data_IF_640232345447
#
_entry.id   IF_640232345447
#
_cell.length_a   1.000
_cell.length_b   1.000
_cell.length_c   1.000
_cell.angle_alpha   90.00
_cell.angle_beta   90.00
_cell.angle_gamma   90.00
#
_symmetry.space_group_name_H-M   'P 1'
#
loop_
_entity.id
_entity.type
_entity.pdbx_description
1 polymer ?
#
# COMPACT_ATOMS: atom_id res chain seq x y z
N UNK A 1 -55.06 9.96 -59.57
CA UNK A 1 -54.77 9.47 -60.28
C UNK A 1 -52.94 9.22 -60.38
N UNK A 2 -52.36 8.52 -59.88
CA UNK A 2 -51.01 7.70 -60.00
C UNK A 2 -50.09 8.47 -59.50
N UNK A 3 -49.24 8.07 -59.02
CA UNK A 3 -48.27 7.20 -59.12
C UNK A 3 -47.17 6.85 -57.67
N UNK A 4 -47.06 5.79 -57.64
CA UNK A 4 -45.74 5.41 -56.75
C UNK A 4 -44.06 5.87 -56.75
N UNK A 5 -43.48 6.16 -55.28
CA UNK A 5 -42.42 5.55 -55.75
C UNK A 5 -41.28 5.36 -53.97
N UNK A 6 -41.32 4.24 -53.40
CA UNK A 6 -40.68 3.69 -53.09
C UNK A 6 -39.74 4.35 -51.48
N UNK A 7 -40.22 3.72 -50.47
CA UNK A 7 -39.57 3.41 -49.23
C UNK A 7 -38.07 3.04 -49.67
N UNK A 8 -37.45 3.47 -49.37
CA UNK A 8 -35.81 2.85 -49.48
C UNK A 8 -35.17 3.27 -47.50
N UNK A 9 -35.24 2.02 -47.29
CA UNK A 9 -34.79 2.00 -45.61
C UNK A 9 -33.12 1.72 -45.58
N UNK A 10 -32.96 3.43 -45.36
CA UNK A 10 -31.42 3.40 -45.27
C UNK A 10 -31.22 3.11 -43.57
N UNK A 11 -30.74 1.62 -43.78
CA UNK A 11 -30.27 1.65 -42.08
C UNK A 11 -29.06 1.98 -41.99
N UNK A 12 -29.21 3.11 -41.28
CA UNK A 12 -27.66 3.81 -40.46
C UNK A 12 -26.65 2.46 -39.57
N UNK A 13 -26.09 2.22 -39.79
CA UNK A 13 -25.21 1.37 -38.69
C UNK A 13 -24.27 1.61 -38.35
N UNK A 14 -24.98 2.79 -37.12
CA UNK A 14 -23.58 3.21 -36.32
C UNK A 14 -23.23 1.65 -35.89
N UNK A 15 -21.42 2.14 -36.09
CA UNK A 15 -20.48 1.19 -36.02
C UNK A 15 -20.03 1.41 -34.27
N UNK A 16 -21.07 1.04 -33.80
CA UNK A 16 -20.63 0.85 -32.04
C UNK A 16 -19.08 0.43 -31.74
N UNK A 17 -18.18 1.88 -31.36
CA UNK A 17 -16.46 0.74 -31.08
C UNK A 17 -16.67 0.25 -30.23
N UNK A 18 -16.44 -1.72 -29.72
CA UNK A 18 -16.00 -2.27 -29.16
C UNK A 18 -15.63 -1.27 -28.01
N UNK A 19 -16.12 -1.40 -26.71
CA UNK A 19 -15.27 -0.84 -25.49
C UNK A 19 -13.63 -1.46 -25.12
N UNK A 20 -13.09 -0.57 -25.54
CA UNK A 20 -11.74 -1.00 -25.02
C UNK A 20 -11.91 -1.64 -23.67
N UNK A 21 -11.70 -3.24 -23.66
CA UNK A 21 -11.57 -4.36 -22.99
C UNK A 21 -10.19 -3.80 -22.21
N UNK A 22 -10.26 -3.39 -20.90
CA UNK A 22 -8.38 -2.75 -20.09
C UNK A 22 -7.90 -4.18 -20.01
N UNK A 23 -6.88 -4.03 -20.87
CA UNK A 23 -6.11 -4.93 -20.84
C UNK A 23 -5.40 -4.86 -19.43
N UNK A 24 -5.43 -3.96 -18.43
CA UNK A 24 -4.67 -4.40 -17.23
C UNK A 24 -6.11 -5.28 -15.95
N UNK A 25 -7.32 -5.12 -16.62
CA UNK A 25 -8.27 -5.58 -15.94
C UNK A 25 -8.42 -7.07 -16.20
N UNK A 26 -8.06 -7.58 -17.82
CA UNK A 26 -7.81 -8.80 -18.42
C UNK A 26 -6.40 -9.56 -17.83
N UNK A 27 -5.13 -8.80 -17.20
CA UNK A 27 -3.80 -9.39 -17.16
C UNK A 27 -3.93 -9.74 -15.67
N UNK A 28 -5.09 -8.54 -14.54
CA UNK A 28 -5.11 -8.87 -13.32
C UNK A 28 -5.80 -10.37 -12.96
N UNK A 29 -6.98 -10.58 -13.92
CA UNK A 29 -7.86 -11.70 -13.77
C UNK A 29 -7.00 -12.55 -14.23
N UNK A 30 -6.01 -12.97 -15.64
CA UNK A 30 -4.96 -13.81 -15.52
C UNK A 30 -3.87 -13.98 -14.68
N UNK A 31 -3.51 -12.92 -13.92
CA UNK A 31 -2.24 -12.94 -12.67
C UNK A 31 -2.54 -13.65 -11.27
N UNK A 32 -4.08 -14.05 -11.06
CA UNK A 32 -4.14 -14.26 -9.96
C UNK A 32 -4.80 -13.55 -8.69
N UNK A 33 -4.16 -12.08 -9.62
CA UNK A 33 -3.89 -11.38 -8.77
C UNK A 33 -5.01 -10.07 -7.90
N UNK A 34 -5.69 -10.66 -6.91
CA UNK A 34 -6.97 -9.81 -6.26
C UNK A 34 -7.05 -8.66 -6.03
N UNK A 35 -5.81 -7.95 -5.83
CA UNK A 35 -5.55 -6.16 -5.83
C UNK A 35 -4.46 -5.42 -6.25
N UNK A 36 -4.84 -4.41 -7.05
CA UNK A 36 -3.81 -3.61 -7.29
C UNK A 36 -4.10 -2.31 -7.52
N UNK A 37 -2.92 -1.51 -6.71
CA UNK A 37 -3.05 -0.43 -6.57
C UNK A 37 -2.82 0.59 -7.44
N UNK A 38 -4.03 1.05 -8.47
CA UNK A 38 -4.19 1.81 -9.43
C UNK A 38 -3.34 3.44 -9.35
N UNK A 39 -2.60 4.24 -10.16
CA UNK A 39 -2.13 5.14 -10.38
C UNK A 39 -3.29 6.16 -9.97
N UNK A 40 -3.41 7.26 -9.07
CA UNK A 40 -4.66 8.14 -9.00
C UNK A 40 -4.62 9.19 -9.90
N UNK A 41 -5.25 9.41 -10.24
CA UNK A 41 -4.88 10.86 -11.49
C UNK A 41 -5.60 11.77 -10.88
N UNK A 42 -6.05 12.14 -10.08
CA UNK A 42 -6.66 13.26 -9.29
C UNK A 42 -6.88 13.06 -7.98
N UNK A 43 -6.50 14.77 -7.16
CA UNK A 43 -6.50 14.71 -5.89
C UNK A 43 -7.62 13.84 -5.33
N UNK A 44 -8.59 13.95 -5.78
CA UNK A 44 -10.09 13.00 -5.42
C UNK A 44 -9.78 11.99 -5.49
N UNK A 45 -9.23 11.41 -6.28
CA UNK A 45 -8.75 9.65 -6.68
C UNK A 45 -7.44 9.69 -5.16
N UNK A 46 -6.93 10.69 -5.09
CA UNK A 46 -5.95 10.43 -3.94
C UNK A 46 -6.45 9.97 -2.69
N UNK A 47 -7.59 10.59 -2.26
CA UNK A 47 -8.37 10.68 -0.93
C UNK A 47 -7.67 11.69 -0.20
N UNK A 48 -6.69 12.70 -0.15
CA UNK A 48 -5.95 13.55 0.08
C UNK A 48 -6.50 15.07 0.16
N UNK A 49 -6.33 15.73 0.96
CA UNK A 49 -6.91 17.57 1.25
C UNK A 49 -5.66 18.33 0.44
N UNK A 50 -5.85 19.45 -0.72
CA UNK A 50 -4.82 20.10 -0.62
C UNK A 50 -3.99 20.81 -0.04
N UNK A 51 -4.89 21.35 1.41
CA UNK A 51 -3.94 21.65 2.46
C UNK A 51 -2.63 20.68 2.70
N UNK A 52 -3.27 19.49 2.41
CA UNK A 52 -2.30 18.76 3.41
C UNK A 52 -0.89 18.39 2.51
N UNK A 53 -1.26 18.13 1.09
CA UNK A 53 -0.21 18.05 -0.19
C UNK A 53 0.59 19.66 0.08
N UNK A 54 0.00 20.13 0.67
CA UNK A 54 0.88 21.57 0.57
C UNK A 54 1.90 21.35 1.50
N UNK A 55 1.27 21.09 2.74
CA UNK A 55 2.36 20.72 3.65
C UNK A 55 2.86 19.64 3.35
N UNK A 56 2.71 18.51 2.96
CA UNK A 56 3.92 17.38 2.66
C UNK A 56 4.93 17.93 1.87
N UNK A 57 4.81 18.92 0.94
CA UNK A 57 5.27 19.56 -0.59
C UNK A 57 6.74 20.26 0.45
N UNK A 58 6.11 21.48 1.50
CA UNK A 58 6.39 22.20 2.17
C UNK A 58 7.65 21.83 3.23
N UNK A 59 6.97 20.87 3.76
CA UNK A 59 7.86 19.88 4.47
C UNK A 59 9.60 19.47 4.04
N UNK A 60 8.95 18.50 2.87
CA UNK A 60 9.98 18.24 2.36
C UNK A 60 11.08 18.88 1.52
N UNK A 61 10.51 20.21 1.16
CA UNK A 61 11.46 20.99 0.72
C UNK A 61 12.19 22.09 1.71
N UNK A 62 11.62 21.59 3.01
CA UNK A 62 12.20 22.16 4.56
C UNK A 62 13.46 21.24 4.82
N UNK A 63 13.11 19.63 4.70
CA UNK A 63 14.04 19.13 5.13
C UNK A 63 15.23 18.62 4.03
N UNK A 64 14.33 18.69 2.35
CA UNK A 64 15.60 17.93 1.68
C UNK A 64 16.20 19.92 0.77
N UNK A 65 15.89 20.79 1.21
CA UNK A 65 16.35 21.88 0.22
C UNK A 65 15.69 21.89 -0.94
N UNK A 66 16.69 22.67 -1.98
CA UNK A 66 16.02 22.81 -3.44
C UNK A 66 16.19 21.64 -4.19
N UNK A 67 14.58 21.20 -4.93
CA UNK A 67 14.43 20.29 -5.57
C UNK A 67 13.50 20.27 -6.91
N UNK A 68 14.27 19.42 -7.16
CA UNK A 68 13.35 19.45 -9.05
C UNK A 68 11.83 19.33 -8.26
N UNK A 69 10.71 19.77 -9.38
CA UNK A 69 9.48 19.33 -9.54
C UNK A 69 9.18 17.40 -9.23
N UNK A 70 9.79 17.35 -10.63
CA UNK A 70 9.59 15.32 -10.32
C UNK A 70 10.57 14.88 -8.92
N UNK A 71 11.34 15.21 -8.31
CA UNK A 71 12.04 14.98 -7.41
C UNK A 71 11.11 15.20 -6.02
N UNK A 72 10.45 16.09 -6.32
CA UNK A 72 9.12 16.05 -5.10
C UNK A 72 8.36 14.86 -5.66
N UNK A 73 8.02 14.67 -6.66
CA UNK A 73 7.07 13.54 -6.66
C UNK A 73 7.48 12.50 -6.62
N UNK A 74 8.60 12.13 -6.45
CA UNK A 74 9.31 10.99 -6.43
C UNK A 74 8.80 10.75 -5.18
N UNK A 75 9.84 11.62 -4.13
CA UNK A 75 10.13 11.32 -2.70
C UNK A 75 8.41 10.80 -1.57
N UNK A 76 7.54 11.88 -2.38
CA UNK A 76 6.36 12.00 -1.74
C UNK A 76 5.69 10.59 -2.33
N UNK A 77 5.98 9.82 -3.39
CA UNK A 77 5.30 8.98 -4.02
C UNK A 77 3.75 9.33 -4.60
N UNK A 78 3.65 10.90 -5.42
CA UNK A 78 3.01 11.55 -6.07
C UNK A 78 2.89 11.35 -7.74
N UNK A 79 1.56 11.45 -8.25
CA UNK A 79 1.51 11.68 -9.62
C UNK A 79 2.03 13.15 -9.63
N UNK A 80 3.31 13.34 -10.93
CA UNK A 80 3.91 14.68 -11.10
C UNK A 80 3.20 15.68 -11.61
N UNK A 81 1.90 15.35 -12.01
CA UNK A 81 0.85 16.59 -12.32
C UNK A 81 -0.15 16.92 -11.10
N UNK A 82 -0.16 16.32 -10.01
CA UNK A 82 -0.45 16.31 -8.64
C UNK A 82 0.57 17.32 -8.18
N UNK A 83 1.68 16.94 -7.99
CA UNK A 83 2.52 17.74 -7.60
C UNK A 83 3.16 18.93 -8.04
N UNK A 84 3.11 19.30 -9.39
CA UNK A 84 3.46 20.57 -10.71
C UNK A 84 2.23 21.24 -9.97
N UNK A 85 1.21 21.04 -9.85
CA UNK A 85 -0.07 21.81 -9.51
C UNK A 85 -0.25 22.25 -7.86
N UNK A 86 0.63 21.16 -7.26
CA UNK A 86 0.78 22.10 -5.48
C UNK A 86 1.54 22.78 -5.67
N UNK A 87 2.76 22.77 -6.32
CA UNK A 87 3.78 23.84 -6.65
C UNK A 87 3.05 24.99 -6.79
N UNK A 88 2.98 24.96 -7.93
CA UNK A 88 2.57 26.20 -8.77
C UNK A 88 1.50 26.81 -7.74
N UNK A 89 0.31 26.24 -7.13
CA UNK A 89 -0.46 26.89 -5.99
C UNK A 89 0.57 27.57 -5.22
N UNK A 90 1.50 27.08 -3.90
CA UNK A 90 2.88 27.41 -3.18
C UNK A 90 3.54 28.84 -3.74
N UNK A 91 3.84 28.91 -5.20
CA UNK A 91 4.07 29.47 -5.82
C UNK A 91 3.77 30.94 -6.26
N UNK A 92 2.32 30.32 -6.47
CA UNK A 92 1.42 32.13 -6.88
C UNK A 92 0.84 32.13 -5.30
N UNK A 93 1.44 31.40 -4.32
CA UNK A 93 1.16 32.63 -2.81
C UNK A 93 2.26 32.84 -2.34
N UNK A 94 3.12 32.81 -3.12
CA UNK A 94 4.87 33.02 -2.56
C UNK A 94 5.55 32.55 -1.60
N UNK A 95 5.24 31.06 -1.34
CA UNK A 95 5.86 30.38 -0.51
C UNK A 95 7.05 29.64 -0.58
N UNK A 96 6.88 29.25 -2.60
CA UNK A 96 8.10 28.70 -3.13
C UNK A 96 8.63 29.26 -4.31
N UNK A 97 9.85 29.56 -4.54
CA UNK A 97 10.39 29.98 -5.93
C UNK A 97 10.86 28.95 -6.86
N UNK A 98 11.09 29.62 -8.24
CA UNK A 98 12.12 28.89 -8.75
C UNK A 98 13.54 28.97 -8.42
N UNK A 99 14.34 28.56 -8.17
CA UNK A 99 15.34 28.40 -7.65
C UNK A 99 16.60 28.52 -9.14
N UNK A 100 15.93 27.76 -10.12
CA UNK A 100 16.85 27.36 -11.46
C UNK A 100 16.01 26.38 -12.57
N UNK A 101 16.34 26.24 -13.36
CA UNK A 101 15.85 25.61 -14.18
C UNK A 101 16.29 23.66 -14.23
N UNK A 102 15.23 22.87 -14.39
CA UNK A 102 15.60 21.29 -14.34
C UNK A 102 15.63 21.25 -15.56
N UNK A 103 15.77 19.50 -16.21
CA UNK A 103 15.58 18.95 -17.62
C UNK A 103 14.02 18.68 -17.84
N UNK A 104 13.59 18.36 -19.02
CA UNK A 104 12.33 18.03 -19.44
C UNK A 104 11.23 19.50 -18.89
N UNK A 105 11.08 20.51 -19.32
CA UNK A 105 10.69 21.69 -18.96
C UNK A 105 10.20 21.48 -17.22
N UNK A 106 10.77 20.91 -16.35
CA UNK A 106 10.37 21.32 -15.04
C UNK A 106 11.29 22.42 -14.07
N UNK A 107 10.96 22.76 -13.17
CA UNK A 107 12.01 23.63 -12.63
C UNK A 107 12.57 23.23 -10.95
N UNK A 108 13.51 23.56 -10.58
CA UNK A 108 14.13 23.79 -8.63
C UNK A 108 13.37 24.89 -8.56
N UNK A 109 12.79 24.07 -7.10
CA UNK A 109 11.45 24.91 -6.09
C UNK A 109 12.45 24.92 -5.06
N UNK A 110 12.30 26.18 -4.34
CA UNK A 110 12.49 26.70 -3.00
C UNK A 110 11.82 27.13 -2.15
N UNK A 111 12.10 26.79 -0.83
CA UNK A 111 10.81 27.99 -0.12
C UNK A 111 11.92 29.12 -0.25
N UNK A 112 10.84 29.95 -0.20
CA UNK A 112 10.71 31.67 0.30
C UNK A 112 10.90 31.58 1.84
N UNK A 113 11.51 32.49 2.37
CA UNK A 113 11.29 33.03 3.99
C UNK A 113 10.54 32.99 4.32
N UNK A 114 8.91 33.13 3.88
CA UNK A 114 7.91 32.55 4.47
C UNK A 114 7.47 31.63 4.09
N UNK A 115 7.44 30.87 3.03
CA UNK A 115 7.45 29.76 2.96
C UNK A 115 8.23 28.41 3.76
N UNK A 116 9.70 29.21 4.31
CA UNK A 116 9.79 28.77 5.64
C UNK A 116 9.96 28.42 6.79
N UNK A 117 9.10 29.50 6.82
CA UNK A 117 8.45 29.79 8.07
C UNK A 117 7.05 28.96 8.67
N UNK A 118 6.37 28.84 7.52
CA UNK A 118 5.15 28.24 7.27
C UNK A 118 5.35 26.29 7.23
N UNK A 119 6.49 26.04 6.56
CA UNK A 119 6.87 24.36 6.79
C UNK A 119 7.66 24.07 8.06
N UNK A 120 8.27 25.14 8.96
CA UNK A 120 8.35 25.12 9.92
C UNK A 120 7.45 24.87 11.14
N UNK A 121 6.07 25.46 11.03
CA UNK A 121 4.83 25.55 11.53
C UNK A 121 4.31 23.84 11.06
N UNK A 122 4.41 23.76 9.92
CA UNK A 122 4.04 22.21 9.54
C UNK A 122 4.62 21.29 10.24
N UNK A 123 5.85 21.50 10.58
CA UNK A 123 7.02 20.59 10.85
C UNK A 123 6.65 20.35 11.79
N UNK A 124 6.15 21.08 12.73
CA UNK A 124 6.15 20.87 14.14
C UNK A 124 4.82 20.73 14.91
N UNK A 125 3.77 20.59 13.90
CA UNK A 125 2.42 20.16 13.89
C UNK A 125 2.97 18.63 13.58
N UNK A 126 3.24 18.12 12.91
CA UNK A 126 3.81 16.70 12.37
C UNK A 126 5.08 16.90 11.32
N UNK A 127 5.69 16.29 11.89
CA UNK A 127 7.24 15.88 11.53
C UNK A 127 7.23 14.90 10.34
N UNK A 128 6.10 14.39 10.15
CA UNK A 128 6.14 13.48 8.84
C UNK A 128 6.74 13.97 8.03
N UNK A 129 7.49 13.14 6.99
CA UNK A 129 8.35 13.44 5.42
C UNK A 129 8.19 11.88 4.76
N UNK A 130 7.95 11.72 4.14
CA UNK A 130 8.05 10.70 3.69
C UNK A 130 6.48 10.49 2.15
N UNK A 131 6.61 8.92 1.39
CA UNK A 131 5.64 9.10 0.62
C UNK A 131 4.35 9.30 1.57
N UNK A 132 3.72 10.02 0.22
CA UNK A 132 1.91 10.47 0.81
C UNK A 132 0.96 9.52 1.72
N UNK A 133 0.77 9.26 2.61
CA UNK A 133 -0.18 8.92 3.32
C UNK A 133 -1.35 8.15 2.22
N UNK A 134 -1.62 7.22 2.47
CA UNK A 134 -3.04 6.08 1.98
C UNK A 134 -4.18 6.35 3.47
N UNK A 135 -5.49 6.99 2.89
CA UNK A 135 -6.57 6.73 3.26
C UNK A 135 -7.14 5.58 4.19
N UNK A 136 -7.27 5.65 5.15
CA UNK A 136 -7.71 4.49 6.28
C UNK A 136 -8.83 3.44 5.39
N UNK A 137 -9.48 3.80 4.75
CA UNK A 137 -10.92 3.19 3.99
C UNK A 137 -9.79 2.86 2.72
N UNK A 138 -9.06 3.30 1.78
CA UNK A 138 -8.26 2.36 1.06
C UNK A 138 -7.78 1.44 1.43
N UNK A 139 -7.20 1.49 3.05
CA UNK A 139 -6.24 0.24 3.15
C UNK A 139 -6.89 -0.59 3.22
N UNK A 140 -8.68 -0.39 4.40
CA UNK A 140 -9.45 -1.44 4.61
C UNK A 140 -9.65 -2.03 3.48
N UNK A 141 -9.94 -1.66 2.55
CA UNK A 141 -10.68 -2.34 1.05
C UNK A 141 -9.46 -3.26 0.02
N UNK A 142 -8.29 -2.87 0.97
CA UNK A 142 -6.94 -3.38 0.57
C UNK A 142 -6.68 -4.58 0.77
N UNK A 143 -6.74 -4.84 1.81
CA UNK A 143 -6.75 -5.83 2.83
C UNK A 143 -7.73 -6.32 3.05
N UNK A 144 -9.32 -5.94 2.81
CA UNK A 144 -10.13 -7.44 2.41
C UNK A 144 -9.93 -7.99 1.35
N UNK A 145 -9.58 -7.55 0.18
CA UNK A 145 -9.10 -7.82 -0.94
C UNK A 145 -8.25 -9.07 -1.24
N UNK A 146 -7.04 -8.63 -0.58
CA UNK A 146 -5.95 -9.37 -0.08
C UNK A 146 -5.79 -10.32 1.03
N UNK A 147 -6.94 -10.73 1.53
CA UNK A 147 -7.60 -11.97 2.62
C UNK A 147 -6.94 -13.03 2.19
N UNK A 148 -6.56 -14.14 2.94
CA UNK A 148 -6.14 -14.84 2.98
C UNK A 148 -7.48 -16.25 2.95
N UNK A 149 -8.17 -15.63 3.48
CA UNK A 149 -9.26 -16.71 3.59
C UNK A 149 -9.93 -16.73 1.72
N UNK A 150 -9.70 -16.26 0.99
CA UNK A 150 -10.31 -16.83 -0.07
C UNK A 150 -9.43 -17.65 -1.24
N UNK A 151 -8.49 -17.95 -0.49
CA UNK A 151 -7.87 -18.86 -1.71
C UNK A 151 -7.04 -20.55 -0.43
N UNK A 152 -8.13 -21.39 -0.52
CA UNK A 152 -7.66 -22.37 -0.04
C UNK A 152 -6.28 -23.17 -0.72
N UNK A 153 -5.41 -23.16 0.57
CA UNK A 153 -4.08 -23.96 0.55
C UNK A 153 -4.52 -25.43 0.44
N UNK A 154 -3.92 -25.76 -0.98
CA UNK A 154 -4.11 -27.26 -1.21
C UNK A 154 -2.99 -28.32 -0.13
N UNK A 155 -3.69 -29.80 0.27
CA UNK A 155 -2.79 -30.29 0.86
C UNK A 155 -1.16 -30.73 -0.31
N UNK A 156 -0.73 -30.41 -0.84
CA UNK A 156 0.35 -30.44 -1.74
C UNK A 156 1.13 -30.01 -0.86
N UNK A 157 0.69 -28.23 -1.17
CA UNK A 157 1.11 -26.97 -0.55
C UNK A 157 1.57 -26.97 0.79
N UNK A 158 0.49 -27.53 1.44
CA UNK A 158 0.85 -27.97 3.15
C UNK A 158 1.99 -29.26 2.78
N UNK A 159 1.66 -29.86 2.56
CA UNK A 159 2.62 -31.00 2.48
C UNK A 159 4.22 -30.64 2.34
N UNK A 160 4.43 -29.97 0.77
CA UNK A 160 5.61 -29.01 0.70
C UNK A 160 5.96 -28.17 2.02
N UNK A 161 5.23 -27.26 2.65
CA UNK A 161 5.54 -26.16 3.92
C UNK A 161 6.17 -27.12 4.81
N UNK A 162 5.98 -28.83 4.85
CA UNK A 162 6.10 -29.54 6.48
C UNK A 162 7.09 -30.31 5.94
N UNK A 163 7.79 -30.38 4.88
CA UNK A 163 8.99 -31.47 4.22
C UNK A 163 9.78 -32.21 4.67
N UNK A 164 10.79 -30.39 5.60
CA UNK A 164 11.85 -30.38 6.46
C UNK A 164 11.20 -31.06 8.08
N UNK A 165 10.28 -31.25 8.28
CA UNK A 165 9.93 -31.52 9.82
C UNK A 165 9.19 -32.72 9.86
N UNK A 166 9.12 -33.60 10.70
CA UNK A 166 8.53 -34.80 10.89
C UNK A 166 7.16 -34.75 11.14
N UNK A 167 6.16 -34.53 10.64
CA UNK A 167 4.84 -34.63 11.26
C UNK A 167 4.08 -35.45 10.62
N UNK A 168 2.86 -36.22 11.64
CA UNK A 168 1.77 -37.24 11.12
C UNK A 168 1.27 -37.17 10.32
N UNK A 169 0.73 -37.52 9.49
CA UNK A 169 -0.51 -37.42 8.47
C UNK A 169 -1.91 -36.91 9.06
N UNK A 170 -2.07 -37.25 10.37
CA UNK A 170 -3.52 -37.28 11.09
C UNK A 170 -3.19 -35.72 11.82
N UNK A 171 -1.94 -35.03 11.98
CA UNK A 171 -1.73 -34.04 12.63
C UNK A 171 -1.90 -32.92 11.34
N UNK A 172 -1.59 -33.43 9.94
CA UNK A 172 -1.49 -32.69 8.77
C UNK A 172 -3.43 -32.38 8.77
N UNK A 173 -3.99 -33.70 8.66
CA UNK A 173 -5.33 -33.78 8.31
C UNK A 173 -6.23 -32.63 9.35
N UNK A 174 -5.67 -32.75 10.56
CA UNK A 174 -5.67 -31.20 11.90
C UNK A 174 -5.56 -29.92 10.75
N UNK A 175 -4.50 -29.72 10.96
CA UNK A 175 -3.90 -28.50 10.41
C UNK A 175 -4.47 -27.97 8.91
N UNK A 176 -4.83 -28.64 7.95
CA UNK A 176 -5.33 -28.13 7.17
C UNK A 176 -6.62 -27.69 6.75
N UNK A 177 -8.13 -28.02 7.73
CA UNK A 177 -9.00 -27.26 8.44
C UNK A 177 -8.74 -26.09 8.94
N UNK A 178 -7.71 -26.07 9.99
CA UNK A 178 -7.65 -25.00 10.95
C UNK A 178 -6.70 -23.70 9.88
N UNK A 179 -5.84 -23.89 9.24
CA UNK A 179 -5.35 -23.01 8.18
C UNK A 179 -5.76 -22.41 7.24
N UNK A 180 -6.91 -22.87 6.66
CA UNK A 180 -7.57 -22.89 5.69
C UNK A 180 -8.52 -21.76 6.29
N UNK A 181 -8.77 -22.21 8.15
CA UNK A 181 -10.64 -21.10 8.25
C UNK A 181 -9.54 -19.65 8.48
N UNK A 182 -8.81 -19.31 8.11
CA UNK A 182 -7.89 -18.41 8.67
C UNK A 182 -8.13 -18.05 9.85
N UNK A 183 -9.04 -18.04 11.17
CA UNK A 183 -9.23 -18.35 12.11
C UNK A 183 -7.67 -18.04 13.17
N UNK A 184 -8.05 -17.49 14.57
CA UNK A 184 -6.84 -17.97 15.42
C UNK A 184 -6.62 -19.42 15.69
N UNK A 185 -5.24 -19.49 15.76
CA UNK A 185 -5.27 -21.13 15.90
C UNK A 185 -4.04 -21.07 17.67
N UNK A 186 -4.08 -21.75 18.80
CA UNK A 186 -3.49 -22.38 19.61
C UNK A 186 -2.81 -23.70 19.48
N UNK A 187 -1.84 -23.36 19.93
CA UNK A 187 -0.81 -24.58 19.84
C UNK A 187 -0.20 -24.97 21.12
N UNK A 188 -0.77 -26.06 21.55
CA UNK A 188 -0.39 -26.31 22.65
C UNK A 188 0.69 -27.52 23.29
N UNK A 189 1.26 -27.65 24.07
CA UNK A 189 1.65 -29.10 24.09
C UNK A 189 3.00 -29.17 24.75
N UNK A 190 4.22 -30.49 25.64
CA UNK A 190 4.95 -30.41 26.31
C UNK A 190 6.07 -29.53 25.42
N UNK A 191 6.87 -28.88 26.57
CA UNK A 191 8.16 -28.11 26.14
C UNK A 191 8.89 -29.24 24.56
N UNK A 192 9.45 -28.62 24.15
CA UNK A 192 10.42 -29.67 23.55
C UNK A 192 9.75 -30.23 22.05
N UNK A 193 8.35 -30.24 21.94
CA UNK A 193 7.07 -30.74 20.82
C UNK A 193 7.42 -30.10 19.62
N UNK A 194 8.07 -28.53 19.48
CA UNK A 194 8.72 -28.51 18.29
C UNK A 194 7.25 -26.98 17.90
N UNK A 195 6.94 -26.42 19.16
CA UNK A 195 5.93 -26.58 18.15
C UNK A 195 5.73 -24.59 17.73
N UNK A 196 6.67 -24.13 18.31
CA UNK A 196 7.69 -22.47 17.48
C UNK A 196 7.77 -23.41 16.27
N UNK A 197 8.61 -24.27 15.79
CA UNK A 197 8.92 -25.10 14.42
C UNK A 197 7.47 -24.87 13.56
N UNK A 198 6.26 -26.01 14.26
CA UNK A 198 5.15 -25.80 13.61
C UNK A 198 4.74 -24.54 13.09
N UNK A 199 4.28 -23.70 13.96
CA UNK A 199 4.22 -22.11 13.32
C UNK A 199 4.69 -21.75 12.44
N UNK A 200 5.61 -21.51 12.56
CA UNK A 200 6.56 -21.09 11.71
C UNK A 200 6.61 -21.48 9.99
N UNK A 201 6.45 -22.85 9.92
CA UNK A 201 5.62 -23.40 8.81
C UNK A 201 4.81 -23.29 8.26
N UNK A 202 3.66 -23.09 9.20
CA UNK A 202 2.39 -22.73 9.03
C UNK A 202 2.30 -21.21 7.98
N UNK A 203 2.95 -20.29 8.70
CA UNK A 203 3.19 -19.32 7.91
C UNK A 203 3.79 -19.26 6.51
N UNK A 204 4.66 -20.23 6.68
CA UNK A 204 5.07 -20.40 5.39
C UNK A 204 4.23 -21.06 4.01
N UNK A 205 2.93 -21.40 4.76
CA UNK A 205 1.94 -22.19 3.26
C UNK A 205 1.68 -21.22 2.65
N UNK A 206 1.58 -19.45 3.40
CA UNK A 206 0.20 -18.88 2.82
C UNK A 206 0.98 -18.07 1.32
N UNK A 207 0.24 -17.65 0.98
CA UNK A 207 0.40 -16.94 -0.64
C UNK A 207 1.30 -15.97 -0.68
N UNK A 208 2.64 -15.53 -1.56
CA UNK A 208 4.00 -15.20 -1.38
C UNK A 208 3.78 -13.75 -1.06
N UNK A 209 2.72 -12.74 -1.74
CA UNK A 209 2.96 -11.73 -2.13
C UNK A 209 2.01 -10.83 -1.79
N UNK A 210 1.80 -9.27 -0.93
CA UNK A 210 0.85 -8.55 -0.74
C UNK A 210 1.35 -6.99 -1.13
N UNK A 211 0.12 -6.03 -1.41
CA UNK A 211 0.01 -4.45 -1.25
C UNK A 211 0.33 -4.18 -0.45
N UNK A 212 1.03 -3.27 0.41
CA UNK A 212 1.41 -2.53 1.75
C UNK A 212 1.50 -1.22 1.37
N UNK A 213 0.37 -0.04 1.91
CA UNK A 213 1.54 1.52 1.79
C UNK A 213 1.91 1.29 2.99
N UNK A 214 2.90 2.83 2.79
CA UNK A 214 4.10 3.43 3.32
C UNK A 214 3.50 3.67 4.61
N UNK A 215 2.63 4.77 4.44
CA UNK A 215 1.72 5.11 5.83
C UNK A 215 0.15 5.14 5.53
N UNK A 216 -0.76 5.16 6.47
CA UNK A 216 -1.86 5.56 6.13
C UNK A 216 -2.30 7.10 7.04
N UNK A 217 -3.33 7.40 6.77
CA UNK A 217 -3.84 8.56 7.33
C UNK A 217 -5.08 8.09 7.52
N UNK A 218 -5.88 8.48 9.05
CA UNK A 218 -7.19 8.99 9.27
C UNK A 218 -7.36 10.21 10.04
N UNK A 219 -8.35 10.94 9.68
CA UNK A 219 -8.51 12.23 9.78
C UNK A 219 -7.04 12.86 9.67
N UNK A 220 -5.87 13.42 10.84
CA UNK A 220 -5.09 14.24 10.73
C UNK A 220 -3.74 13.67 11.05
N UNK A 221 -4.36 12.12 11.81
CA UNK A 221 -3.11 10.91 12.45
C UNK A 221 -2.78 10.27 11.02
N UNK A 222 -1.42 10.46 11.03
CA UNK A 222 -0.19 9.53 10.27
C UNK A 222 0.19 8.33 11.05
N UNK A 223 -0.38 7.45 10.62
CA UNK A 223 -0.08 5.84 11.21
C UNK A 223 1.32 4.99 9.92
N UNK A 224 2.13 5.49 10.36
CA UNK A 224 3.08 4.43 9.59
C UNK A 224 3.50 3.16 9.39
N UNK A 225 3.13 2.05 8.42
CA UNK A 225 2.64 0.53 8.41
C UNK A 225 4.17 0.18 7.79
N UNK A 226 4.56 0.53 6.65
CA UNK A 226 5.39 -0.27 6.20
C UNK A 226 6.64 -0.34 7.14
N UNK A 227 7.44 -1.35 7.52
CA UNK A 227 8.62 -1.14 8.17
C UNK A 227 9.32 -2.37 7.42
N UNK A 228 10.53 -1.68 7.76
CA UNK A 228 11.61 -2.77 6.79
C UNK A 228 11.93 -4.10 7.59
N UNK A 229 11.85 -4.10 9.14
CA UNK A 229 12.03 -5.12 10.22
C UNK A 229 10.63 -6.04 9.93
N UNK A 230 9.73 -5.93 9.18
CA UNK A 230 8.54 -6.90 9.43
C UNK A 230 8.45 -7.45 8.11
N UNK A 231 8.60 -5.96 7.01
CA UNK A 231 7.99 -6.08 5.31
C UNK A 231 9.21 -6.33 4.57
N UNK A 232 9.57 -7.52 3.60
CA UNK A 232 10.17 -7.38 3.15
C UNK A 232 9.77 -7.21 1.34
N UNK A 233 10.46 -6.64 0.52
CA UNK A 233 9.98 -6.08 -1.01
C UNK A 233 10.77 -6.86 -2.02
N UNK A 234 9.49 -6.87 -2.41
CA UNK A 234 9.37 -7.89 -3.73
C UNK A 234 10.14 -7.14 -5.14
N UNK A 235 11.03 -7.88 -5.50
CA UNK A 235 11.49 -6.95 -7.15
C UNK A 235 10.30 -7.10 -7.79
N UNK A 236 10.09 -5.53 -8.34
CA UNK A 236 9.66 -5.56 -9.35
C UNK A 236 9.73 -5.30 -11.22
N UNK A 237 11.03 -6.09 -10.93
CA UNK A 237 11.90 -6.09 -12.29
C UNK A 237 11.20 -6.49 -13.52
N UNK A 238 10.75 -6.53 -14.50
CA UNK A 238 9.95 -6.70 -15.18
C UNK A 238 8.35 -6.77 -15.71
N UNK A 239 7.91 -5.94 -13.75
CA UNK A 239 6.58 -5.60 -14.42
C UNK A 239 6.54 -4.71 -15.40
N UNK A 240 5.11 -4.56 -16.29
CA UNK A 240 4.86 -3.79 -17.19
C UNK A 240 3.61 -2.55 -16.93
N UNK A 241 2.72 -3.30 -15.60
CA UNK A 241 1.95 -2.80 -15.35
C UNK A 241 2.13 -1.20 -14.27
N UNK A 242 1.60 0.13 -14.51
CA UNK A 242 1.99 1.03 -13.40
C UNK A 242 1.42 1.08 -12.17
N UNK A 243 1.65 1.37 -10.88
CA UNK A 243 0.72 1.22 -10.29
C UNK A 243 1.10 2.05 -9.53
N UNK A 244 0.50 2.47 -7.81
CA UNK A 244 0.27 3.81 -7.38
C UNK A 244 1.42 3.49 -6.06
N UNK A 245 2.93 4.45 -6.72
CA UNK A 245 4.23 4.14 -5.74
C UNK A 245 3.75 4.69 -4.45
N UNK A 246 3.01 5.10 -3.95
CA UNK A 246 2.31 4.78 -1.91
C UNK A 246 2.13 3.58 -1.65
N UNK A 247 1.98 2.35 -2.79
CA UNK A 247 2.03 1.10 -2.09
C UNK A 247 3.12 0.41 -2.38
N UNK A 248 3.80 -0.49 -1.54
CA UNK A 248 4.85 -1.30 -1.56
C UNK A 248 4.68 -2.77 -2.02
N UNK A 249 5.35 -3.68 -3.11
CA UNK A 249 4.70 -5.49 -3.08
C UNK A 249 5.51 -5.87 -2.33
N UNK A 250 5.13 -6.78 -0.91
CA UNK A 250 6.34 -7.56 -0.11
C UNK A 250 5.72 -8.61 -0.04
N UNK A 251 6.66 -9.42 0.47
CA UNK A 251 6.40 -10.88 0.57
C UNK A 251 5.47 -11.00 1.82
N UNK A 252 4.50 -11.54 2.11
CA UNK A 252 3.06 -11.75 2.54
C UNK A 252 4.22 -11.68 4.73
N UNK A 253 3.41 -10.66 5.24
CA UNK A 253 3.72 -10.58 6.54
C UNK A 253 4.15 -11.81 7.60
N UNK A 254 4.98 -12.19 8.18
CA UNK A 254 5.32 -12.58 9.13
C UNK A 254 5.63 -12.47 10.37
N UNK A 255 5.14 -12.06 11.62
CA UNK A 255 5.02 -11.38 12.54
C UNK A 255 5.54 -12.26 13.52
N UNK A 256 6.73 -12.28 14.05
CA UNK A 256 6.34 -13.07 15.34
C UNK A 256 7.27 -12.40 16.71
N UNK A 257 6.47 -12.19 17.50
CA UNK A 257 6.41 -11.69 18.59
C UNK A 257 6.76 -12.65 20.06
N UNK A 258 8.03 -12.47 21.27
CA UNK A 258 8.09 -13.51 22.22
C UNK A 258 7.19 -13.25 23.30
N UNK A 259 7.77 -13.60 24.64
CA UNK A 259 7.35 -13.20 25.92
C UNK A 259 7.31 -11.59 26.31
N UNK A 260 7.98 -10.55 25.46
CA UNK A 260 8.43 -9.38 26.01
C UNK A 260 7.07 -8.71 24.61
N UNK A 261 5.86 -9.57 24.25
CA UNK A 261 4.79 -8.72 23.73
C UNK A 261 4.06 -8.11 25.23
N UNK A 262 3.89 -6.74 25.33
CA UNK A 262 2.80 -6.29 25.95
C UNK A 262 1.45 -6.16 25.43
N UNK A 263 0.41 -5.75 25.69
CA UNK A 263 -0.93 -5.05 25.24
C UNK A 263 -0.71 -3.81 24.66
N UNK A 264 0.47 -3.18 25.03
CA UNK A 264 0.94 -2.06 24.63
C UNK A 264 1.24 -1.94 23.06
N UNK A 265 2.07 -3.17 22.73
CA UNK A 265 2.75 -3.66 21.58
C UNK A 265 1.58 -3.92 20.45
N UNK A 266 0.35 -3.93 20.96
CA UNK A 266 -1.18 -4.10 20.10
C UNK A 266 -1.46 -2.79 20.28
N UNK A 267 -1.53 -1.99 20.57
CA UNK A 267 -1.97 -0.33 20.23
C UNK A 267 -0.96 0.34 19.51
N UNK A 268 -1.57 1.27 18.52
CA UNK A 268 -0.85 2.77 18.03
C UNK A 268 0.39 3.28 19.18
N UNK A 269 1.06 2.74 18.36
CA UNK A 269 1.81 4.05 19.00
C UNK A 269 2.52 5.30 18.93
N UNK A 270 2.35 6.70 19.74
CA UNK A 270 2.20 7.96 19.23
C UNK A 270 3.68 8.59 19.86
N UNK A 271 4.07 8.98 19.04
CA UNK A 271 5.41 9.74 19.12
C UNK A 271 5.12 11.62 19.23
N UNK A 272 4.75 11.35 20.97
CA UNK A 272 4.29 13.24 20.73
C UNK A 272 5.41 14.16 20.91
N UNK A 273 6.88 13.62 20.43
CA UNK A 273 8.09 15.16 19.81
C UNK A 273 7.74 15.22 17.92
N UNK A 274 7.54 13.75 17.40
CA UNK A 274 7.24 14.13 16.08
C UNK A 274 6.03 14.05 15.72
N UNK A 275 4.89 13.98 16.47
CA UNK A 275 3.49 13.76 16.02
C UNK A 275 3.82 12.51 15.00
N UNK A 276 4.27 11.24 15.17
CA UNK A 276 4.22 10.67 13.97
C UNK A 276 3.34 8.94 14.94
N UNK A 277 2.63 8.51 14.76
CA UNK A 277 2.04 7.31 14.79
C UNK A 277 2.91 5.97 14.00
N UNK A 278 3.30 4.91 14.37
CA UNK A 278 3.45 3.85 14.12
C UNK A 278 2.08 2.62 14.53
N UNK A 279 1.97 1.77 13.60
CA UNK A 279 1.28 0.41 13.43
C UNK A 279 1.21 -0.34 14.20
N UNK A 280 0.43 -0.84 14.92
CA UNK A 280 0.89 -1.85 15.66
C UNK A 280 1.13 -3.49 15.15
N UNK A 281 1.43 -4.20 16.20
CA UNK A 281 2.16 -5.33 15.28
C UNK A 281 1.24 -6.50 14.52
N UNK A 282 -0.24 -6.32 15.36
CA UNK A 282 -1.03 -7.26 14.67
C UNK A 282 -1.24 -6.47 13.16
N UNK A 283 -1.45 -5.32 13.00
CA UNK A 283 -1.83 -4.28 12.00
C UNK A 283 -0.56 -4.43 10.67
N UNK A 284 0.65 -4.76 11.25
CA UNK A 284 1.88 -5.06 10.11
C UNK A 284 1.74 -6.32 9.66
N UNK A 285 0.92 -7.43 10.61
CA UNK A 285 1.04 -8.63 10.27
C UNK A 285 -0.34 -8.92 9.10
N UNK A 286 -0.87 -8.04 9.01
CA UNK A 286 -1.92 -8.00 8.21
C UNK A 286 -2.12 -8.57 6.69
N UNK A 287 -2.92 -9.28 6.38
CA UNK A 287 -3.37 -10.14 5.37
C UNK A 287 -1.79 -11.73 5.50
N UNK A 288 -1.29 -11.33 6.63
CA UNK A 288 -0.21 -12.59 6.47
C UNK A 288 -0.43 -13.60 8.27
N UNK A 289 0.44 -13.58 8.84
CA UNK A 289 0.61 -13.85 10.30
C UNK A 289 1.10 -13.56 11.43
N UNK A 290 0.46 -13.27 12.33
CA UNK A 290 0.95 -12.60 13.92
C UNK A 290 1.45 -13.86 14.86
N UNK A 291 2.23 -14.65 15.12
CA UNK A 291 2.72 -15.53 15.53
C UNK A 291 3.22 -14.87 17.31
N UNK A 292 2.82 -15.42 17.93
CA UNK A 292 2.76 -15.12 19.54
C UNK A 292 3.57 -16.57 20.14
N UNK A 293 4.91 -16.35 20.79
CA UNK A 293 5.41 -17.38 21.07
C UNK A 293 6.27 -17.07 22.64
N UNK A 294 5.85 -18.35 23.53
CA UNK A 294 6.35 -17.55 24.59
C UNK A 294 7.72 -18.61 25.18
N UNK A 295 8.80 -18.71 24.27
CA UNK A 295 10.16 -19.17 24.38
C UNK A 295 10.98 -19.46 25.50
#
# INVERSE_FOLDING_TARGET
MTRLSSLGNENVMSAIAPPTTDSSLLSLLLGGERFWPTDPKSVQELGLTEPFLESLVSKLLLSGGNMTGRAVASELCLPFKITEATLERLRTRRLVTHCGSGSFNDYVYGLSDEGRKRAQTFHAECAYVGPAPVPLMDYIISVEAQAICDEPIRRAELTDAFQDISISGEMLDLLGPAVNSGSGMFLYGAPGNGKSTLAKRITSCFGQEIWLPHAIIDGRQIITLFDPAYHHTVDQSGQTNSHDPRWVRVRRPTVVVGGELTLDSLEIRHDPVSNISEAPLHMKSNCGCLLIDDF
#
